data_IF_297212421224
#
_entry.id   IF_297212421224
#
_cell.length_a   1.000
_cell.length_b   1.000
_cell.length_c   1.000
_cell.angle_alpha   90.00
_cell.angle_beta   90.00
_cell.angle_gamma   90.00
#
_symmetry.space_group_name_H-M   'P 1'
#
loop_
_entity.id
_entity.type
_entity.pdbx_description
1 polymer ?
#
# COMPACT_ATOMS: atom_id res chain seq x y z
N UNK A 1 -17.96 -22.72 8.83
CA UNK A 1 -18.52 -20.92 7.69
C UNK A 1 -17.24 -20.67 7.45
N UNK A 2 -16.82 -20.67 6.05
CA UNK A 2 -15.72 -20.97 5.67
C UNK A 2 -15.19 -19.22 4.95
N UNK A 3 -14.36 -18.65 5.69
CA UNK A 3 -14.02 -17.34 5.28
C UNK A 3 -12.82 -17.25 4.66
N UNK A 4 -13.33 -16.33 3.50
CA UNK A 4 -12.08 -16.20 2.49
C UNK A 4 -11.49 -14.97 2.06
N UNK A 5 -10.06 -14.86 2.61
CA UNK A 5 -9.40 -13.82 2.54
C UNK A 5 -8.03 -13.90 0.98
N UNK A 6 -8.45 -12.74 0.66
CA UNK A 6 -7.22 -12.92 -0.56
C UNK A 6 -6.61 -11.76 -0.31
N UNK A 7 -4.96 -11.70 -0.43
CA UNK A 7 -3.66 -10.85 -0.51
C UNK A 7 -3.32 -9.93 -1.87
N UNK A 8 -3.88 -9.12 -1.49
CA UNK A 8 -3.52 -7.82 -2.81
C UNK A 8 -2.45 -6.73 -1.63
N UNK A 9 -1.76 -7.20 -1.93
CA UNK A 9 -0.89 -6.02 -2.16
C UNK A 9 -0.97 -4.25 -2.44
N UNK A 10 -0.96 -3.46 -1.54
CA UNK A 10 -1.83 -1.79 -2.11
C UNK A 10 -1.28 -1.05 -1.41
N UNK A 11 -0.11 -0.18 -1.82
CA UNK A 11 0.38 0.54 -1.87
C UNK A 11 0.02 2.13 -1.59
N UNK A 12 -1.10 2.70 -0.56
CA UNK A 12 -2.05 3.70 -0.11
C UNK A 12 -0.82 4.55 0.15
N UNK A 13 -0.84 5.74 -0.34
CA UNK A 13 0.08 7.06 -0.05
C UNK A 13 -1.01 7.97 0.58
N UNK A 14 -0.95 8.43 1.51
CA UNK A 14 -1.66 9.36 2.39
C UNK A 14 -0.75 10.59 2.72
N UNK A 15 -1.34 11.92 1.46
CA UNK A 15 -0.97 13.09 1.13
C UNK A 15 -1.73 13.92 3.20
N UNK A 16 -0.78 14.19 3.93
CA UNK A 16 -1.77 15.02 4.85
C UNK A 16 -0.96 16.37 4.69
N UNK A 17 -1.53 17.71 4.61
CA UNK A 17 -0.66 18.73 4.84
C UNK A 17 -0.10 19.44 6.01
N UNK A 18 1.15 19.20 6.26
CA UNK A 18 1.38 20.18 7.23
C UNK A 18 2.42 21.10 6.97
N UNK A 19 2.35 22.49 6.54
CA UNK A 19 3.30 23.56 6.09
C UNK A 19 4.66 23.96 7.30
N UNK A 20 5.78 23.70 7.34
CA UNK A 20 6.42 24.01 8.04
C UNK A 20 7.75 24.39 6.58
N UNK A 21 7.53 26.17 6.29
CA UNK A 21 8.91 26.28 5.19
C UNK A 21 9.93 26.32 5.69
N UNK A 22 11.25 25.64 5.19
CA UNK A 22 12.78 26.02 4.71
C UNK A 22 13.01 25.88 3.52
N UNK A 23 13.66 26.80 3.04
CA UNK A 23 14.31 26.82 1.71
C UNK A 23 15.26 26.27 0.98
N UNK A 24 14.80 25.20 0.01
CA UNK A 24 15.43 24.97 -1.05
C UNK A 24 14.44 24.92 -2.56
N UNK A 25 15.29 25.43 -3.51
CA UNK A 25 14.32 25.88 -4.64
C UNK A 25 13.80 24.64 -5.43
N UNK A 26 12.80 24.69 -5.13
CA UNK A 26 11.19 23.82 -5.61
C UNK A 26 11.14 24.56 -6.88
N UNK A 27 11.61 24.09 -8.20
CA UNK A 27 11.45 23.56 -9.07
C UNK A 27 9.72 23.17 -9.27
N UNK A 28 8.33 23.79 -8.39
CA UNK A 28 7.60 23.58 -8.89
C UNK A 28 7.25 23.71 -10.41
N UNK A 29 6.71 21.89 -11.04
CA UNK A 29 6.48 21.84 -11.84
C UNK A 29 5.06 21.89 -12.11
N UNK A 30 4.71 22.92 -12.76
CA UNK A 30 3.34 23.48 -12.54
C UNK A 30 2.53 22.38 -13.43
N UNK A 31 2.64 21.42 -12.43
CA UNK A 31 1.55 19.98 -12.99
C UNK A 31 0.17 20.61 -13.17
N UNK A 32 -0.57 20.76 -14.53
CA UNK A 32 -2.35 21.23 -14.63
C UNK A 32 -2.52 19.97 -14.13
N UNK A 33 -3.71 20.29 -12.79
CA UNK A 33 -4.04 19.38 -11.92
C UNK A 33 -4.90 18.54 -12.91
N UNK A 34 -5.54 18.79 -13.95
CA UNK A 34 -6.20 17.94 -14.78
C UNK A 34 -5.57 16.73 -15.45
N UNK A 35 -3.88 17.12 -15.83
CA UNK A 35 -3.51 15.94 -16.85
C UNK A 35 -3.66 14.45 -15.86
N UNK A 36 -3.57 14.13 -14.44
CA UNK A 36 -3.52 13.42 -14.01
C UNK A 36 -5.04 12.61 -14.01
N UNK A 37 -5.74 13.10 -14.78
CA UNK A 37 -7.06 12.34 -14.72
C UNK A 37 -7.31 11.21 -16.39
N UNK A 38 -7.52 10.51 -15.35
CA UNK A 38 -7.28 9.24 -17.10
C UNK A 38 -9.08 8.77 -16.76
N UNK A 39 -9.75 9.01 -17.87
CA UNK A 39 -10.98 8.77 -17.78
C UNK A 39 -11.11 7.06 -18.47
N UNK A 40 -10.40 6.93 -19.38
CA UNK A 40 -10.04 5.39 -20.27
C UNK A 40 -10.21 4.52 -19.79
N UNK A 41 -9.05 5.06 -18.06
CA UNK A 41 -8.69 3.43 -17.32
C UNK A 41 -9.48 3.49 -16.72
N UNK A 42 -10.69 4.16 -16.10
CA UNK A 42 -11.40 4.47 -15.40
C UNK A 42 -12.84 3.25 -16.08
N UNK A 43 -13.34 3.73 -16.95
CA UNK A 43 -14.09 2.81 -17.96
C UNK A 43 -13.65 1.58 -18.13
N UNK A 44 -12.70 1.54 -18.78
CA UNK A 44 -11.79 0.06 -18.98
C UNK A 44 -11.97 -0.74 -17.41
N UNK A 45 -12.05 -0.50 -16.93
CA UNK A 45 -11.71 -1.04 -15.53
C UNK A 45 -13.35 -1.18 -14.89
N UNK A 46 -14.51 -0.47 -15.10
CA UNK A 46 -16.10 -0.77 -14.75
C UNK A 46 -16.15 -1.77 -15.84
N UNK A 47 -16.28 -1.64 -17.48
CA UNK A 47 -16.78 -2.50 -18.56
C UNK A 47 -15.96 -3.89 -18.52
N UNK A 48 -15.07 -4.07 -17.68
CA UNK A 48 -14.14 -5.13 -17.05
C UNK A 48 -15.15 -6.20 -15.69
N UNK A 49 -15.31 -5.03 -15.24
CA UNK A 49 -15.90 -5.71 -13.92
C UNK A 49 -17.30 -6.18 -14.15
N UNK A 50 -18.12 -4.96 -14.86
CA UNK A 50 -19.49 -5.30 -15.47
C UNK A 50 -19.99 -6.26 -16.09
N UNK A 51 -18.59 -6.98 -17.44
CA UNK A 51 -18.49 -7.74 -18.10
C UNK A 51 -17.93 -9.43 -17.12
N UNK A 52 -17.39 -9.36 -16.19
CA UNK A 52 -16.47 -10.72 -15.76
C UNK A 52 -17.36 -11.19 -14.74
N UNK A 53 -18.29 -9.86 -13.88
CA UNK A 53 -19.56 -10.26 -12.48
C UNK A 53 -20.06 -10.00 -12.21
N UNK A 54 -21.15 -9.40 -13.80
CA UNK A 54 -21.77 -9.14 -13.70
C UNK A 54 -22.77 -8.67 -12.60
N UNK A 55 -24.10 -9.75 -12.09
CA UNK A 55 -24.97 -9.76 -11.14
C UNK A 55 -24.31 -8.84 -9.94
N UNK A 56 -23.01 -9.89 -9.73
CA UNK A 56 -22.07 -9.17 -8.28
C UNK A 56 -21.63 -7.54 -8.62
N UNK A 57 -22.01 -6.92 -9.85
CA UNK A 57 -21.37 -5.52 -10.00
C UNK A 57 -22.52 -4.46 -10.11
N UNK A 58 -23.97 -4.70 -10.01
CA UNK A 58 -25.03 -3.97 -10.84
C UNK A 58 -25.25 -2.48 -10.89
N UNK A 59 -24.33 -1.26 -10.49
CA UNK A 59 -23.78 -0.18 -10.50
C UNK A 59 -23.28 -0.25 -11.85
N UNK A 60 -22.83 -1.04 -12.80
CA UNK A 60 -21.85 -0.86 -13.66
C UNK A 60 -22.30 0.38 -14.73
N UNK A 61 -23.28 0.36 -15.22
CA UNK A 61 -24.39 0.92 -16.16
C UNK A 61 -24.19 2.24 -15.45
N UNK A 62 -24.82 2.65 -14.57
CA UNK A 62 -25.31 4.06 -13.87
C UNK A 62 -23.88 4.26 -13.57
N UNK A 63 -22.22 3.93 -12.94
CA UNK A 63 -21.11 4.83 -12.95
C UNK A 63 -21.05 4.76 -14.26
N UNK A 64 -21.05 4.04 -15.59
CA UNK A 64 -20.58 4.47 -17.11
C UNK A 64 -20.97 6.26 -17.62
N UNK A 65 -22.19 6.33 -16.70
CA UNK A 65 -23.18 7.18 -17.34
C UNK A 65 -22.75 8.37 -15.98
N UNK A 66 -22.86 8.40 -15.30
CA UNK A 66 -21.82 9.39 -14.60
C UNK A 66 -19.97 9.60 -15.32
N UNK A 67 -19.52 8.22 -15.20
CA UNK A 67 -18.09 8.33 -16.09
C UNK A 67 -18.18 9.76 -17.17
N UNK A 68 -19.51 9.31 -18.38
CA UNK A 68 -19.76 10.16 -19.44
C UNK A 68 -19.72 11.94 -18.83
N UNK A 69 -20.39 12.19 -17.97
CA UNK A 69 -20.68 13.45 -17.06
C UNK A 69 -19.44 13.94 -17.03
N UNK A 70 -18.33 13.02 -16.60
CA UNK A 70 -17.09 13.88 -15.76
C UNK A 70 -16.24 14.16 -17.31
N UNK A 71 -16.44 13.11 -18.31
CA UNK A 71 -15.72 13.47 -19.36
C UNK A 71 -16.24 14.63 -20.26
N UNK A 72 -17.28 14.99 -20.22
CA UNK A 72 -17.86 15.99 -20.72
C UNK A 72 -17.20 17.27 -19.92
N UNK A 73 -17.65 17.17 -18.78
CA UNK A 73 -16.87 18.24 -17.93
C UNK A 73 -15.20 19.03 -18.06
N UNK A 74 -14.66 17.42 -17.92
CA UNK A 74 -13.13 17.60 -17.82
C UNK A 74 -12.83 18.76 -19.50
N UNK A 75 -13.62 18.46 -20.84
CA UNK A 75 -13.31 18.75 -21.57
C UNK A 75 -13.87 20.33 -21.67
N UNK A 76 -14.53 20.98 -20.86
CA UNK A 76 -15.02 22.13 -20.72
C UNK A 76 -14.28 23.05 -19.87
N UNK A 77 -13.04 22.24 -18.72
CA UNK A 77 -12.43 22.44 -17.86
C UNK A 77 -11.30 22.65 -18.72
N UNK A 78 -11.04 22.39 -19.07
CA UNK A 78 -9.67 22.46 -20.21
C UNK A 78 -9.63 23.53 -21.06
N UNK A 79 -11.08 24.12 -21.26
CA UNK A 79 -10.74 25.23 -21.70
C UNK A 79 -11.14 26.58 -21.02
N UNK A 80 -11.04 26.16 -19.35
CA UNK A 80 -11.31 27.40 -18.53
C UNK A 80 -9.96 27.79 -17.71
N UNK A 81 -9.31 28.45 -17.68
CA UNK A 81 -8.06 28.41 -16.92
C UNK A 81 -8.26 28.84 -14.90
N UNK A 82 -9.50 28.35 -14.96
CA UNK A 82 -9.55 28.78 -13.09
C UNK A 82 -9.04 27.39 -12.39
N UNK A 83 -8.10 27.68 -11.92
CA UNK A 83 -7.41 27.21 -10.62
C UNK A 83 -8.12 26.24 -9.79
N UNK A 84 -9.34 27.47 -9.00
CA UNK A 84 -9.66 26.64 -7.80
C UNK A 84 -10.64 25.63 -8.30
N UNK A 85 -11.52 26.22 -9.62
CA UNK A 85 -12.46 25.02 -10.05
C UNK A 85 -11.73 23.31 -10.60
N UNK A 86 -10.23 23.55 -11.16
CA UNK A 86 -9.85 22.58 -11.33
C UNK A 86 -9.44 21.44 -10.25
N UNK A 87 -9.26 22.26 -9.35
CA UNK A 87 -8.93 21.70 -7.99
C UNK A 87 -9.78 20.47 -7.21
N UNK A 88 -11.44 21.14 -6.96
CA UNK A 88 -12.41 20.93 -6.77
C UNK A 88 -12.98 19.54 -7.68
N UNK A 89 -12.53 20.06 -8.93
CA UNK A 89 -12.91 18.85 -9.60
C UNK A 89 -12.32 17.75 -9.87
N UNK A 90 -11.05 17.50 -9.47
CA UNK A 90 -10.16 16.23 -9.24
C UNK A 90 -10.50 15.60 -7.86
N UNK A 91 -10.33 16.36 -6.86
CA UNK A 91 -11.07 15.76 -5.76
C UNK A 91 -12.39 15.40 -5.98
N UNK A 92 -13.65 15.55 -6.68
CA UNK A 92 -14.66 14.64 -6.90
C UNK A 92 -14.57 13.81 -7.89
N UNK A 93 -13.80 14.00 -8.92
CA UNK A 93 -13.12 12.62 -9.78
C UNK A 93 -12.74 11.43 -9.21
N UNK A 94 -11.49 11.92 -8.59
CA UNK A 94 -10.86 11.04 -7.23
C UNK A 94 -11.83 10.12 -6.24
N UNK A 95 -12.85 10.80 -5.65
CA UNK A 95 -13.96 10.15 -4.79
C UNK A 95 -14.99 9.53 -5.88
N UNK A 96 -15.13 9.79 -6.89
CA UNK A 96 -15.90 9.07 -7.79
C UNK A 96 -15.12 7.68 -7.82
N UNK A 97 -13.88 7.67 -8.59
CA UNK A 97 -12.89 6.46 -9.11
C UNK A 97 -12.81 5.61 -8.22
N UNK A 98 -12.13 6.39 -6.46
CA UNK A 98 -12.59 5.22 -5.40
C UNK A 98 -13.44 4.21 -5.47
N UNK A 99 -14.94 4.92 -5.30
CA UNK A 99 -15.93 4.42 -5.37
C UNK A 99 -16.65 3.21 -6.19
N UNK A 100 -15.68 3.60 -7.59
CA UNK A 100 -16.15 2.91 -8.58
C UNK A 100 -15.25 1.61 -8.67
N UNK A 101 -14.11 1.91 -8.16
CA UNK A 101 -13.08 0.86 -8.39
C UNK A 101 -13.18 0.08 -7.15
N UNK A 102 -13.65 0.79 -6.10
CA UNK A 102 -13.61 -0.16 -4.35
C UNK A 102 -14.66 -1.01 -4.54
N UNK A 103 -16.13 -1.13 -5.10
CA UNK A 103 -16.78 -1.87 -5.18
C UNK A 103 -16.38 -3.20 -6.14
N UNK A 104 -15.19 -3.39 -6.14
CA UNK A 104 -14.74 -4.43 -7.05
C UNK A 104 -15.47 -5.70 -6.19
N UNK A 105 -15.92 -6.76 -6.66
CA UNK A 105 -16.38 -7.83 -5.89
C UNK A 105 -15.14 -9.03 -5.45
N UNK A 106 -14.24 -8.58 -5.86
CA UNK A 106 -12.75 -9.57 -5.50
C UNK A 106 -12.13 -9.14 -4.06
N UNK A 107 -13.13 -7.72 -3.72
CA UNK A 107 -12.38 -6.79 -2.99
C UNK A 107 -13.72 -7.23 -1.69
N UNK A 108 -13.97 -8.98 -1.46
CA UNK A 108 -14.79 -8.96 -0.50
C UNK A 108 -13.76 -9.44 1.02
N UNK A 109 -13.79 -9.02 1.54
CA UNK A 109 -12.94 -8.95 3.19
C UNK A 109 -13.19 -7.87 4.03
N UNK A 110 -13.44 -8.30 4.99
CA UNK A 110 -13.81 -7.10 5.65
C UNK A 110 -12.53 -6.70 6.68
N UNK A 111 -11.20 -6.91 6.61
CA UNK A 111 -9.95 -6.49 6.66
C UNK A 111 -8.35 -6.52 5.81
N UNK A 112 -8.05 -5.71 5.40
CA UNK A 112 -6.81 -5.33 4.66
C UNK A 112 -5.52 -5.60 5.48
N UNK A 113 -4.50 -6.54 5.53
CA UNK A 113 -3.27 -7.20 6.43
C UNK A 113 -2.47 -6.47 5.35
N UNK A 114 -1.58 -5.28 6.06
CA UNK A 114 -0.62 -4.57 5.60
C UNK A 114 0.59 -4.07 6.74
N UNK A 115 1.78 -3.78 5.99
CA UNK A 115 2.90 -3.12 6.91
C UNK A 115 2.20 -1.71 6.88
N UNK A 116 2.68 -0.66 7.98
CA UNK A 116 2.95 0.36 8.26
C UNK A 116 4.15 0.42 8.28
N UNK A 117 4.99 1.38 7.52
CA UNK A 117 6.15 1.58 7.70
C UNK A 117 6.63 3.22 7.63
N UNK A 118 7.21 4.08 8.37
CA UNK A 118 8.11 5.30 8.26
C UNK A 118 9.17 4.79 7.13
N UNK A 119 9.36 5.51 6.25
CA UNK A 119 10.32 5.35 5.31
C UNK A 119 11.59 6.19 5.78
N UNK A 120 12.58 5.09 5.45
CA UNK A 120 13.94 5.77 5.84
C UNK A 120 14.55 6.97 4.79
N UNK A 121 14.67 8.08 5.53
CA UNK A 121 15.86 9.16 4.16
C UNK A 121 14.71 9.54 3.10
N UNK A 122 15.10 9.64 1.86
CA UNK A 122 14.84 10.56 1.11
C UNK A 122 14.38 9.71 -0.03
N UNK A 123 13.29 9.64 -0.85
CA UNK A 123 13.09 8.77 -2.07
C UNK A 123 14.19 8.61 -2.78
N UNK A 124 13.94 7.71 -3.81
CA UNK A 124 15.53 7.44 -4.73
C UNK A 124 15.29 8.84 -5.59
N UNK A 125 16.64 9.35 -6.00
CA UNK A 125 16.72 10.10 -7.01
C UNK A 125 17.73 9.33 -8.07
N UNK A 126 17.09 10.19 -9.48
CA UNK A 126 18.20 9.80 -10.57
C UNK A 126 19.14 9.88 -10.34
N UNK A 127 20.04 10.94 -9.64
CA UNK A 127 21.26 11.46 -9.46
C UNK A 127 22.05 10.85 -8.04
N UNK A 128 20.79 10.05 -7.64
CA UNK A 128 21.51 9.85 -5.90
C UNK A 128 21.90 8.18 -5.99
N UNK A 129 23.34 7.93 -6.34
CA UNK A 129 24.12 6.40 -6.09
C UNK A 129 23.69 5.68 -5.16
N UNK A 130 23.60 6.84 -3.71
CA UNK A 130 23.49 5.77 -2.72
C UNK A 130 22.26 4.85 -2.01
N UNK A 131 21.21 5.81 -2.85
CA UNK A 131 20.25 5.09 -2.24
C UNK A 131 18.99 4.32 -3.20
N UNK A 132 18.26 3.00 -3.45
CA UNK A 132 17.59 2.29 -3.89
C UNK A 132 15.92 2.60 -3.23
N UNK A 133 15.09 2.58 -4.66
CA UNK A 133 13.95 2.79 -3.92
C UNK A 133 13.16 1.84 -2.58
N UNK A 134 13.93 0.36 -3.25
CA UNK A 134 13.93 -0.50 -2.00
C UNK A 134 14.40 0.16 -0.66
N UNK A 135 15.78 0.10 -0.50
CA UNK A 135 16.12 0.81 0.87
C UNK A 135 15.15 2.02 1.73
N UNK A 136 14.82 2.86 0.36
CA UNK A 136 13.69 3.92 0.97
C UNK A 136 12.49 3.71 1.72
N UNK A 137 11.49 2.14 1.70
CA UNK A 137 10.59 1.74 1.73
C UNK A 137 11.22 0.04 2.77
N UNK A 138 12.62 -0.09 2.50
CA UNK A 138 12.93 -1.45 3.49
C UNK A 138 12.65 -2.66 3.34
N UNK A 139 12.69 -2.67 1.81
CA UNK A 139 13.14 -3.70 0.55
C UNK A 139 14.42 -3.97 0.27
N UNK A 140 14.31 -5.16 -0.07
CA UNK A 140 15.61 -5.73 -1.23
C UNK A 140 16.25 -4.95 -2.45
N UNK A 141 17.52 -4.46 -2.36
CA UNK A 141 17.57 -4.08 -3.80
C UNK A 141 17.57 -4.77 -4.70
N UNK A 142 17.30 -4.20 -6.22
CA UNK A 142 16.28 -5.33 -7.39
C UNK A 142 17.72 -6.71 -7.18
N UNK A 143 16.87 -7.97 -7.87
CA UNK A 143 16.87 -8.94 -8.54
C UNK A 143 17.99 -9.83 -7.57
N UNK A 144 18.85 -9.63 -7.12
CA UNK A 144 20.23 -10.43 -6.74
C UNK A 144 20.36 -9.96 -5.22
N UNK A 145 19.54 -9.23 -4.31
CA UNK A 145 19.89 -9.16 -2.87
C UNK A 145 18.71 -9.53 -2.37
N UNK A 146 19.24 -10.31 -1.11
CA UNK A 146 17.69 -10.61 -0.26
C UNK A 146 17.47 -9.93 1.17
N UNK A 147 16.91 -10.07 1.93
CA UNK A 147 16.42 -9.56 3.46
C UNK A 147 18.11 -9.48 3.53
N UNK A 148 18.99 -10.31 3.77
CA UNK A 148 20.54 -9.99 4.60
C UNK A 148 21.42 -8.97 4.24
N UNK A 149 20.75 -8.36 2.62
CA UNK A 149 22.15 -7.55 2.32
C UNK A 149 21.41 -5.73 2.85
N UNK A 150 19.89 -5.76 3.25
CA UNK A 150 19.05 -4.36 4.22
C UNK A 150 20.40 -3.70 4.61
N UNK A 151 20.58 -2.96 4.56
CA UNK A 151 21.92 -1.71 4.76
C UNK A 151 20.34 -1.42 6.61
N UNK A 152 21.41 -1.20 7.66
CA UNK A 152 20.62 -1.16 8.39
C UNK A 152 19.26 -1.94 9.14
N UNK A 153 18.87 -2.90 9.36
CA UNK A 153 17.95 -3.64 9.07
C UNK A 153 16.76 -2.85 11.05
N UNK A 154 18.23 -2.46 11.61
CA UNK A 154 17.76 -2.07 13.13
C UNK A 154 17.49 -0.69 13.68
N UNK A 155 16.87 -0.03 12.48
CA UNK A 155 16.11 1.54 12.40
C UNK A 155 15.20 1.76 12.08
N UNK A 156 14.35 1.06 11.72
CA UNK A 156 13.05 0.92 11.42
C UNK A 156 12.02 1.25 12.12
N UNK A 157 10.59 2.31 11.99
CA UNK A 157 9.78 2.17 12.55
C UNK A 157 8.68 1.27 11.91
N UNK A 158 8.21 0.36 11.91
CA UNK A 158 7.38 -0.26 11.49
C UNK A 158 6.28 -1.29 12.06
N UNK A 159 4.94 -1.59 11.75
CA UNK A 159 4.03 -2.21 12.64
C UNK A 159 3.44 -3.12 10.76
N UNK A 160 2.97 -4.20 11.53
CA UNK A 160 2.13 -5.13 10.78
C UNK A 160 0.45 -4.34 11.28
N UNK A 161 -0.54 -4.32 10.58
CA UNK A 161 -1.71 -3.89 10.75
C UNK A 161 -2.76 -4.25 10.13
N UNK A 162 -3.56 -4.41 10.53
CA UNK A 162 -5.22 -4.62 9.93
C UNK A 162 -6.07 -3.21 9.46
N UNK A 163 -5.92 -2.76 8.09
CA UNK A 163 -7.18 -1.97 7.81
C UNK A 163 -8.38 -2.32 7.65
N UNK A 164 -9.52 -2.16 8.32
CA UNK A 164 -10.77 -2.05 8.79
C UNK A 164 -11.56 -0.73 7.58
N UNK A 165 -12.24 -1.19 6.39
CA UNK A 165 -12.65 -0.77 5.51
C UNK A 165 -12.05 0.17 4.65
N UNK A 166 -12.16 -0.36 3.24
CA UNK A 166 -11.04 0.83 2.26
C UNK A 166 -11.59 1.47 1.58
N UNK A 167 -11.34 2.81 2.39
CA UNK A 167 -11.84 4.15 2.15
C UNK A 167 -11.14 4.79 3.60
N UNK A 168 -11.09 6.62 2.72
CA UNK A 168 -10.12 7.35 3.64
C UNK A 168 -10.49 7.22 5.32
N UNK A 169 -11.44 7.39 5.64
CA UNK A 169 -12.12 7.06 7.28
C UNK A 169 -11.82 5.66 7.71
N UNK A 170 -10.99 4.74 7.17
CA UNK A 170 -11.20 3.48 7.76
C UNK A 170 -9.94 3.57 8.67
N UNK A 171 -10.41 2.01 9.63
CA UNK A 171 -9.99 2.22 10.96
C UNK A 171 -8.44 1.40 10.97
N UNK A 172 -7.48 1.76 11.53
CA UNK A 172 -5.70 0.64 11.17
C UNK A 172 -6.08 0.61 13.12
N UNK A 173 -5.77 -1.00 12.93
CA UNK A 173 -5.30 -1.83 14.22
C UNK A 173 -4.00 -2.15 13.95
N UNK A 174 -3.38 -1.55 14.83
CA UNK A 174 -1.85 -2.32 15.63
C UNK A 174 -1.65 -3.96 15.59
N UNK A 175 -1.73 -5.18 15.29
CA UNK A 175 -1.48 -6.31 15.55
C UNK A 175 -0.16 -6.57 15.86
N UNK A 176 1.01 -5.92 15.49
CA UNK A 176 2.18 -6.29 15.82
C UNK A 176 3.75 -4.91 15.99
N UNK A 177 3.79 -4.77 16.33
CA UNK A 177 5.25 -3.65 16.59
C UNK A 177 6.26 -3.95 17.54
N UNK A 178 7.39 -4.65 16.38
CA UNK A 178 8.92 -4.36 17.51
C UNK A 178 8.98 -3.68 18.69
N UNK A 179 9.01 -4.37 19.35
CA UNK A 179 9.85 -3.82 20.54
C UNK A 179 11.25 -2.32 20.57
N UNK A 180 11.84 -2.97 19.70
CA UNK A 180 13.07 -2.82 18.44
C UNK A 180 12.96 -2.11 17.28
N UNK A 181 13.83 -1.04 16.87
CA UNK A 181 13.62 -0.77 15.34
C UNK A 181 14.00 -1.70 14.37
N UNK A 182 13.65 -3.18 14.50
CA UNK A 182 13.88 -3.96 13.84
C UNK A 182 13.05 -4.21 12.24
N UNK A 183 13.30 -4.55 11.24
CA UNK A 183 12.37 -4.33 9.95
C UNK A 183 12.00 -5.54 9.85
N UNK A 184 10.84 -5.26 10.13
CA UNK A 184 9.15 -6.34 9.74
C UNK A 184 9.47 -6.35 8.03
N UNK A 185 9.49 -8.01 7.42
CA UNK A 185 8.94 -8.24 5.88
C UNK A 185 8.80 -9.10 6.01
N UNK A 186 8.43 -9.50 4.85
CA UNK A 186 7.54 -10.73 3.91
C UNK A 186 6.25 -11.60 4.94
N UNK A 187 5.34 -10.49 5.02
CA UNK A 187 4.28 -11.00 6.09
C UNK A 187 3.82 -11.96 5.13
N UNK A 188 3.29 -13.35 5.58
CA UNK A 188 2.13 -14.41 5.14
C UNK A 188 0.98 -14.66 6.48
N UNK A 189 0.12 -14.14 5.79
CA UNK A 189 -1.69 -14.81 6.26
C UNK A 189 -1.62 -16.85 6.48
N UNK A 190 -2.14 -16.70 7.67
CA UNK A 190 -2.05 -17.85 7.83
C UNK A 190 -4.17 -18.83 7.27
N UNK A 191 -4.00 -19.87 6.54
CA UNK A 191 -5.24 -20.25 5.89
C UNK A 191 -6.24 -20.21 6.51
N UNK A 192 -6.30 -20.32 7.48
CA UNK A 192 -7.42 -19.91 8.58
C UNK A 192 -7.87 -18.79 9.32
N UNK A 193 -7.45 -17.29 8.99
CA UNK A 193 -6.97 -16.08 9.29
C UNK A 193 -6.80 -15.57 10.76
N UNK A 194 -6.14 -16.79 11.26
CA UNK A 194 -5.76 -16.36 12.89
C UNK A 194 -4.26 -16.18 13.49
N UNK A 195 -3.17 -16.54 12.17
CA UNK A 195 -2.09 -16.43 12.25
C UNK A 195 -1.36 -15.69 11.34
N UNK A 196 -0.26 -14.99 11.72
CA UNK A 196 1.12 -14.57 10.36
C UNK A 196 2.01 -14.85 10.61
N UNK A 197 2.54 -15.44 9.83
CA UNK A 197 4.31 -15.28 9.50
C UNK A 197 4.83 -14.22 9.51
N UNK A 198 6.35 -14.08 9.41
CA UNK A 198 7.03 -12.63 8.69
C UNK A 198 8.31 -12.68 9.23
N UNK A 199 9.36 -12.49 8.33
CA UNK A 199 10.37 -12.01 8.78
C UNK A 199 10.90 -11.32 9.53
N UNK A 200 11.89 -11.08 10.15
CA UNK A 200 12.54 -9.94 10.85
C UNK A 200 14.10 -10.11 11.50
N UNK A 201 14.91 -9.86 12.22
CA UNK A 201 15.76 -10.13 12.46
C UNK A 201 16.09 -10.44 14.00
N UNK A 202 16.35 -11.44 14.25
CA UNK A 202 16.78 -11.86 15.31
C UNK A 202 17.45 -10.97 16.19
N UNK A 203 17.97 -11.21 18.08
CA UNK A 203 19.02 -10.54 18.64
C UNK A 203 20.59 -10.37 17.93
N UNK A 204 20.51 -11.56 17.02
CA UNK A 204 21.84 -11.43 16.23
C UNK A 204 22.33 -11.03 15.00
N UNK A 205 20.98 -9.85 14.90
CA UNK A 205 21.07 -9.68 13.29
C UNK A 205 20.80 -10.43 12.04
N UNK A 206 20.75 -11.72 12.61
CA UNK A 206 19.92 -12.40 11.85
C UNK A 206 18.66 -12.96 11.15
N UNK A 207 18.34 -12.65 10.23
CA UNK A 207 16.76 -12.91 10.17
C UNK A 207 16.46 -14.33 10.16
N UNK A 208 15.60 -14.04 10.64
CA UNK A 208 14.57 -15.59 11.35
C UNK A 208 12.84 -15.29 11.17
N UNK A 209 12.38 -16.47 10.95
CA UNK A 209 10.99 -16.27 10.11
C UNK A 209 10.23 -16.60 11.89
N UNK A 210 9.45 -15.64 12.32
CA UNK A 210 8.59 -15.19 13.16
C UNK A 210 7.21 -15.22 12.71
N UNK A 211 6.46 -15.55 13.92
CA UNK A 211 4.82 -16.17 13.61
C UNK A 211 4.08 -14.96 15.30
N UNK A 212 3.05 -14.37 14.81
CA UNK A 212 2.08 -13.95 15.59
C UNK A 212 0.50 -14.39 15.80
N UNK A 213 -0.04 -14.18 16.51
CA UNK A 213 -1.39 -14.43 16.38
C UNK A 213 -2.24 -13.02 15.71
N UNK A 214 -3.23 -13.25 14.98
CA UNK A 214 -3.95 -12.29 14.37
C UNK A 214 -4.42 -11.09 15.56
N UNK A 215 -4.70 -11.35 16.91
CA UNK A 215 -4.96 -10.38 18.11
C UNK A 215 -3.26 -9.73 18.57
N UNK A 216 -2.26 -10.14 17.90
CA UNK A 216 -0.66 -9.84 18.15
C UNK A 216 -0.42 -10.70 19.29
N UNK A 217 -1.12 -11.44 20.08
CA UNK A 217 -0.65 -12.69 21.39
C UNK A 217 0.23 -13.50 20.31
N UNK A 218 1.13 -13.76 21.70
CA UNK A 218 1.95 -15.35 20.93
C UNK A 218 3.01 -15.37 19.90
N UNK A 219 3.54 -14.49 19.92
CA UNK A 219 4.97 -14.31 19.18
C UNK A 219 5.94 -14.78 19.24
N UNK A 220 6.15 -15.90 18.37
CA UNK A 220 7.02 -17.12 18.56
C UNK A 220 7.86 -17.05 17.81
N UNK A 221 9.13 -16.82 17.58
CA UNK A 221 10.53 -17.27 16.57
C UNK A 221 10.43 -18.90 16.18
N UNK A 222 10.16 -19.16 15.11
CA UNK A 222 10.22 -20.09 14.28
C UNK A 222 11.39 -21.05 14.02
N UNK A 223 12.41 -20.14 13.49
CA UNK A 223 13.72 -20.87 13.03
C UNK A 223 14.53 -20.12 13.64
N UNK A 224 16.04 -21.11 13.75
CA UNK A 224 16.69 -20.55 14.72
C UNK A 224 18.39 -20.15 13.77
N UNK A 225 18.90 -19.59 14.01
CA UNK A 225 20.85 -20.01 13.90
C UNK A 225 21.78 -19.77 14.79
N UNK A 226 21.82 -21.08 15.40
CA UNK A 226 22.22 -21.21 16.41
C UNK A 226 24.02 -20.54 16.25
N UNK A 227 24.65 -20.90 15.02
CA UNK A 227 25.80 -20.58 14.89
C UNK A 227 25.90 -19.06 14.36
N UNK A 228 24.56 -18.34 14.33
CA UNK A 228 24.51 -17.42 13.51
C UNK A 228 24.92 -16.78 12.19
N UNK A 229 25.24 -17.84 11.51
CA UNK A 229 25.40 -17.72 10.22
C UNK A 229 24.48 -17.78 8.88
N UNK A 230 23.00 -18.62 9.43
CA UNK A 230 22.44 -18.78 8.50
C UNK A 230 21.20 -17.81 8.77
N UNK A 231 20.29 -17.33 7.65
CA UNK A 231 19.25 -16.51 7.59
C UNK A 231 18.54 -17.31 7.14
N UNK A 232 17.27 -16.70 7.38
CA UNK A 232 15.65 -17.65 7.35
C UNK A 232 14.51 -16.58 7.34
N UNK A 233 14.17 -16.22 5.86
CA UNK A 233 13.58 -15.63 5.50
C UNK A 233 12.35 -15.86 4.58
N UNK A 234 11.49 -15.05 4.00
CA UNK A 234 10.21 -15.96 3.10
C UNK A 234 9.49 -16.61 3.12
N UNK A 235 9.11 -17.05 4.47
CA UNK A 235 8.46 -17.92 5.00
C UNK A 235 7.36 -18.43 3.99
N UNK A 236 6.37 -19.71 4.20
CA UNK A 236 5.27 -19.86 3.50
C UNK A 236 4.24 -20.57 4.49
N UNK A 237 3.53 -21.08 4.98
CA UNK A 237 2.29 -22.06 5.40
C UNK A 237 2.60 -23.06 3.95
N UNK A 238 2.33 -24.08 4.58
CA UNK A 238 2.24 -25.56 3.66
C UNK A 238 0.60 -26.40 3.84
#
# INVERSE_FOLDING_TARGET
MVYKLRIIELCIFFAGALAAVSAASEQEIPTNPLKGIDCIAVRLAIEDMSRTFDKKYPDGPKLLAELDRFEKRLKRLEKSSDENVSAAFVEQFEAFKGKALLDNPLLDFEKLLLIKRKPDGDPRRWDAPDRGLGEFIGLPRQSSWSLPRIVNPLIWENQICALSGLNPDGKLEVIYEPETKRLVSDIDLHFDGDRILFSMPDGKTIWQVFEVGIDGGGLKQLTSSPEGDVHNYDSCYL
#
